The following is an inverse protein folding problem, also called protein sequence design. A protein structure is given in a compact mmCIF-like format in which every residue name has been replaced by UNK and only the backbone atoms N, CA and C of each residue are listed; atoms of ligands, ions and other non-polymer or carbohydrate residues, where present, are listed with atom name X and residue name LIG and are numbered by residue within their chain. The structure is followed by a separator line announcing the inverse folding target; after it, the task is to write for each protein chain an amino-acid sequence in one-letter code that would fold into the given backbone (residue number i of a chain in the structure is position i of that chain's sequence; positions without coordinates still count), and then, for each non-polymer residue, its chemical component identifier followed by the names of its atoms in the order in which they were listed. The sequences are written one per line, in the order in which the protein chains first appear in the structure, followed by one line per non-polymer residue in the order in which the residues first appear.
data_IF_123114810203
#
_entry.id   IF_123114810203
#
_cell.length_a   1.000
_cell.length_b   1.000
_cell.length_c   1.000
_cell.angle_alpha   90.00
_cell.angle_beta   90.00
_cell.angle_gamma   90.00
#
_symmetry.space_group_name_H-M   'P 1'
#
loop_
_entity.id
_entity.type
_entity.pdbx_description
1 polymer ?
#
# COMPACT_ATOMS: atom_id res chain seq x y z
N UNK A 1 -2.39 14.16 17.41
CA UNK A 1 -1.58 14.77 17.92
C UNK A 1 -0.06 13.53 17.95
N UNK A 2 -0.10 12.09 18.64
CA UNK A 2 0.81 11.98 18.32
C UNK A 2 1.20 11.03 17.17
N UNK A 3 -0.07 10.88 15.85
CA UNK A 3 -0.13 10.07 15.10
C UNK A 3 0.78 11.42 13.80
N UNK A 4 0.57 12.37 13.75
CA UNK A 4 1.19 13.64 13.20
C UNK A 4 2.70 13.63 13.46
N UNK A 5 3.06 13.97 15.07
CA UNK A 5 4.52 13.79 14.85
C UNK A 5 5.46 12.49 14.79
N UNK A 6 4.87 11.71 14.74
CA UNK A 6 5.20 10.51 13.64
C UNK A 6 5.33 10.50 12.99
N UNK A 7 4.40 10.88 11.84
CA UNK A 7 4.72 11.00 10.36
C UNK A 7 5.43 12.03 9.87
N UNK A 8 5.52 13.39 10.85
CA UNK A 8 6.62 14.53 10.05
C UNK A 8 7.90 13.37 11.33
N UNK A 9 8.06 12.85 11.47
CA UNK A 9 9.15 12.07 12.20
C UNK A 9 9.89 11.93 10.87
N UNK A 10 8.93 10.36 10.14
CA UNK A 10 9.19 9.39 9.10
C UNK A 10 9.40 10.66 7.86
N UNK A 11 8.69 11.69 7.80
CA UNK A 11 8.96 12.39 6.63
C UNK A 11 10.19 13.38 6.41
N UNK A 12 10.57 13.15 7.56
CA UNK A 12 12.16 13.95 7.66
C UNK A 12 13.44 13.15 7.87
N UNK A 13 12.59 11.54 7.85
CA UNK A 13 14.36 10.48 7.62
C UNK A 13 14.05 9.91 6.07
N UNK A 14 13.13 9.80 5.69
CA UNK A 14 12.25 9.83 4.18
C UNK A 14 12.04 10.41 3.15
N UNK A 15 12.18 10.31 1.83
CA UNK A 15 12.07 10.97 0.80
C UNK A 15 10.30 10.54 0.70
N UNK A 16 9.62 11.11 1.21
CA UNK A 16 8.02 10.37 1.56
C UNK A 16 7.48 10.94 0.67
N UNK A 17 6.64 10.20 -0.77
CA UNK A 17 6.05 10.45 -1.87
C UNK A 17 4.35 11.00 -1.56
N UNK A 18 3.98 9.85 -0.77
CA UNK A 18 2.80 9.64 -0.62
C UNK A 18 2.22 9.25 0.54
N UNK A 19 1.26 9.44 0.78
CA UNK A 19 0.92 8.84 2.49
C UNK A 19 -0.40 8.22 2.07
N UNK A 20 -0.38 6.99 1.56
CA UNK A 20 -1.51 6.18 1.27
C UNK A 20 -2.52 5.89 2.47
N UNK A 21 -3.93 6.10 2.54
CA UNK A 21 -4.75 5.99 3.91
C UNK A 21 -6.05 5.32 3.05
N UNK A 22 -6.80 5.10 4.26
CA UNK A 22 -8.17 4.54 4.50
C UNK A 22 -8.88 6.14 3.96
N UNK A 23 -9.83 5.79 3.08
CA UNK A 23 -10.61 7.28 3.27
C UNK A 23 -11.86 7.82 4.83
N UNK A 24 -11.93 6.55 5.30
CA UNK A 24 -13.27 6.69 6.34
C UNK A 24 -12.47 7.30 7.52
N UNK A 25 -11.16 7.11 7.86
CA UNK A 25 -11.11 7.13 9.36
C UNK A 25 -10.16 8.44 9.30
N UNK A 26 -9.51 8.92 8.44
CA UNK A 26 -8.60 9.78 8.48
C UNK A 26 -9.20 11.74 8.10
N UNK A 27 -10.20 11.84 7.61
CA UNK A 27 -10.85 13.50 7.27
C UNK A 27 -10.78 14.17 8.42
N UNK A 28 -10.80 13.70 9.72
CA UNK A 28 -10.61 14.81 10.67
C UNK A 28 -9.37 14.87 11.18
N UNK A 29 -8.45 14.02 10.78
CA UNK A 29 -7.07 13.95 11.65
C UNK A 29 -6.07 15.07 10.37
N UNK A 30 -6.51 14.76 9.17
CA UNK A 30 -6.09 15.62 8.16
C UNK A 30 -5.80 17.15 8.34
N UNK A 31 -7.26 17.22 8.39
CA UNK A 31 -7.33 18.89 9.16
C UNK A 31 -6.19 19.51 9.84
N UNK A 32 -5.67 18.75 10.68
CA UNK A 32 -4.75 18.80 12.20
C UNK A 32 -3.28 18.96 11.35
N UNK A 33 -3.17 18.13 10.37
CA UNK A 33 -1.73 18.50 9.88
C UNK A 33 -1.14 19.43 8.86
N UNK A 34 -0.32 20.05 8.69
CA UNK A 34 0.83 20.50 8.32
C UNK A 34 0.15 20.20 6.33
N UNK A 35 0.17 21.77 5.66
CA UNK A 35 -0.32 21.62 4.37
C UNK A 35 0.06 20.51 3.39
N UNK A 36 2.02 20.98 3.49
CA UNK A 36 2.42 19.98 2.87
C UNK A 36 2.42 18.67 3.17
N UNK A 37 1.92 18.17 4.18
CA UNK A 37 1.76 16.71 4.46
C UNK A 37 0.20 16.17 3.59
N UNK A 38 -0.52 17.10 3.91
CA UNK A 38 -1.93 17.03 3.50
C UNK A 38 -2.07 16.90 2.09
N UNK A 39 -0.93 17.53 1.48
CA UNK A 39 -0.72 16.60 -0.51
C UNK A 39 -0.13 16.18 -0.65
N UNK A 40 0.50 15.22 0.29
CA UNK A 40 1.27 13.91 0.01
C UNK A 40 0.09 12.88 0.39
N UNK A 41 -1.45 13.15 0.36
CA UNK A 41 -1.89 12.09 1.13
C UNK A 41 -3.04 11.83 0.05
N UNK A 42 -2.91 10.64 -0.31
CA UNK A 42 -3.81 9.71 -1.29
C UNK A 42 -4.70 8.70 -0.63
N UNK A 43 -5.95 8.72 -1.20
CA UNK A 43 -7.23 7.64 -0.60
C UNK A 43 -6.62 6.32 -1.09
N UNK A 44 -6.91 5.35 -1.18
CA UNK A 44 -7.12 4.03 -1.25
C UNK A 44 -8.23 3.81 -1.02
N UNK A 45 -9.42 3.21 -1.99
CA UNK A 45 -10.67 2.83 -1.45
C UNK A 45 -10.48 1.23 -1.14
N UNK A 46 -11.36 0.73 -0.25
CA UNK A 46 -11.20 -0.01 0.89
C UNK A 46 -11.92 -1.47 0.32
N UNK A 47 -12.09 -1.38 -1.21
CA UNK A 47 -13.33 -2.03 -2.02
C UNK A 47 -12.13 -3.14 -2.46
N UNK A 48 -12.76 -3.94 -3.63
CA UNK A 48 -12.13 -5.12 -4.52
C UNK A 48 -11.20 -4.38 -5.20
N UNK A 49 -11.84 -3.57 -6.29
CA UNK A 49 -11.54 -2.80 -7.32
C UNK A 49 -10.05 -2.12 -6.42
N UNK A 50 -10.58 -1.37 -5.46
CA UNK A 50 -9.96 -0.26 -5.09
C UNK A 50 -8.26 -1.63 -4.89
N UNK A 51 -8.41 -2.02 -3.91
CA UNK A 51 -6.70 -2.72 -3.19
C UNK A 51 -6.58 -4.30 -4.39
N UNK A 52 -7.50 -4.87 -5.00
CA UNK A 52 -6.57 -5.91 -5.47
C UNK A 52 -5.70 -5.93 -6.76
N UNK A 53 -5.32 -4.94 -7.30
CA UNK A 53 -4.26 -4.45 -8.01
C UNK A 53 -2.92 -4.78 -7.26
N UNK A 54 -2.68 -3.77 -5.99
CA UNK A 54 -2.32 -3.78 -4.76
C UNK A 54 -1.55 -4.80 -4.49
N UNK A 55 -2.93 -5.96 -4.17
CA UNK A 55 -2.51 -7.04 -3.79
C UNK A 55 -1.93 -8.02 -4.41
N UNK A 56 -2.30 -8.49 -5.77
CA UNK A 56 -1.71 -9.32 -6.41
C UNK A 56 -0.64 -8.91 -7.02
N UNK A 57 0.26 -7.72 -6.91
CA UNK A 57 1.48 -6.95 -7.38
C UNK A 57 1.95 -7.47 -5.97
N UNK A 58 1.67 -7.29 -4.89
CA UNK A 58 2.69 -7.39 -3.75
C UNK A 58 2.95 -9.03 -3.43
N UNK A 59 1.70 -9.84 -3.92
CA UNK A 59 1.74 -11.10 -4.19
C UNK A 59 3.14 -12.19 -4.56
N UNK A 60 3.17 -11.46 -6.04
CA UNK A 60 3.57 -11.33 -7.41
C UNK A 60 5.44 -10.87 -6.87
N UNK A 61 5.98 -10.04 -5.88
CA UNK A 61 6.57 -9.62 -5.74
C UNK A 61 7.29 -10.27 -3.90
N UNK A 62 6.39 -10.96 -3.71
CA UNK A 62 6.57 -12.48 -2.60
C UNK A 62 7.00 -13.54 -3.22
N UNK A 63 6.59 -13.73 -4.16
CA UNK A 63 7.00 -14.87 -4.93
C UNK A 63 8.09 -14.66 -5.32
N UNK A 64 8.32 -14.04 -6.53
CA UNK A 64 9.51 -13.51 -6.78
C UNK A 64 10.48 -13.50 -5.89
N UNK A 65 10.45 -13.46 -4.58
CA UNK A 65 11.58 -12.69 -3.63
C UNK A 65 12.28 -11.02 -4.03
N UNK A 66 11.68 -10.27 -4.66
CA UNK A 66 11.77 -9.33 -5.10
C UNK A 66 12.04 -8.11 -3.46
N UNK A 67 10.73 -8.82 -2.30
CA UNK A 67 10.98 -7.55 -1.30
C UNK A 67 11.41 -7.77 -0.28
N UNK A 68 12.51 -7.02 0.33
CA UNK A 68 13.25 -7.20 1.65
C UNK A 68 12.82 -6.52 2.92
N UNK A 69 12.50 -7.05 3.81
CA UNK A 69 11.57 -6.67 4.85
C UNK A 69 12.53 -7.00 6.20
N UNK A 70 12.45 -6.65 7.25
CA UNK A 70 13.07 -6.10 8.20
C UNK A 70 13.02 -8.13 9.37
N UNK A 71 11.92 -8.87 8.72
CA UNK A 71 11.69 -10.18 9.56
C UNK A 71 11.02 -9.80 11.06
N UNK A 72 9.83 -8.51 10.50
CA UNK A 72 9.44 -7.37 11.98
C UNK A 72 8.38 -8.58 12.10
N UNK A 73 8.26 -9.13 13.65
CA UNK A 73 7.41 -10.14 14.07
C UNK A 73 5.76 -9.71 13.86
N UNK A 74 5.40 -8.34 14.35
CA UNK A 74 4.20 -7.81 14.17
C UNK A 74 3.50 -8.27 12.95
N UNK A 75 4.74 -7.63 11.91
CA UNK A 75 4.20 -7.73 10.25
C UNK A 75 4.11 -9.36 9.97
N UNK A 76 4.85 -10.25 10.02
CA UNK A 76 4.41 -11.60 10.20
C UNK A 76 3.26 -12.02 11.15
N UNK A 77 2.77 -11.92 12.16
CA UNK A 77 1.42 -11.91 12.71
C UNK A 77 0.35 -11.71 12.40
N UNK A 78 0.74 -10.13 11.85
CA UNK A 78 -0.75 -9.89 10.85
C UNK A 78 -0.84 -10.15 9.50
N UNK A 79 0.06 -10.85 8.83
CA UNK A 79 0.10 -11.36 7.57
C UNK A 79 -0.91 -13.16 7.59
N UNK A 80 -0.27 -13.62 8.72
CA UNK A 80 -0.81 -15.34 9.03
C UNK A 80 -2.52 -14.82 9.97
N UNK A 81 -2.68 -13.84 10.21
CA UNK A 81 -3.93 -13.75 10.21
C UNK A 81 -4.82 -13.30 9.49
N UNK A 82 -4.31 -12.68 8.44
CA UNK A 82 -5.48 -11.75 6.96
C UNK A 82 -5.96 -13.04 6.47
N UNK A 83 -7.39 -12.91 6.50
CA UNK A 83 -8.12 -13.71 5.35
C UNK A 83 -8.71 -12.85 4.72
N UNK A 84 -8.83 -13.15 3.15
CA UNK A 84 -9.17 -12.91 1.84
C UNK A 84 -10.74 -12.95 1.41
N UNK A 85 -11.35 -12.05 0.83
CA UNK A 85 -12.33 -12.20 0.07
C UNK A 85 -12.07 -12.23 -1.31
N UNK A 86 -12.62 -12.79 -2.11
CA UNK A 86 -12.87 -12.79 -3.35
C UNK A 86 -14.05 -13.01 -4.08
N UNK A 87 -14.30 -12.06 -5.07
CA UNK A 87 -14.87 -12.17 -6.19
C UNK A 87 -15.43 -12.77 -7.59
N UNK A 88 -16.22 -13.71 -8.34
CA UNK A 88 -15.88 -14.57 -9.36
C UNK A 88 -14.78 -14.18 -10.33
N UNK A 89 -14.00 -12.99 -10.30
CA UNK A 89 -13.11 -13.06 -11.20
C UNK A 89 -11.82 -12.90 -10.45
N UNK A 90 -11.40 -13.69 -9.54
CA UNK A 90 -10.51 -14.13 -8.63
C UNK A 90 -9.90 -12.35 -8.07
N UNK A 91 -10.38 -11.77 -8.46
CA UNK A 91 -9.91 -10.31 -7.20
C UNK A 91 -10.54 -10.55 -5.81
N UNK A 92 -9.62 -10.11 -5.29
CA UNK A 92 -9.28 -10.67 -3.88
C UNK A 92 -8.87 -9.08 -3.01
N UNK A 93 -9.34 -9.03 -1.75
CA UNK A 93 -8.96 -7.80 -0.69
C UNK A 93 -8.90 -8.52 0.77
N UNK A 94 -8.23 -8.34 1.73
CA UNK A 94 -8.54 -8.50 2.93
C UNK A 94 -9.65 -8.10 3.20
N UNK A 95 -10.10 -9.28 4.37
CA UNK A 95 -11.47 -9.18 5.34
C UNK A 95 -11.15 -8.97 6.70
N UNK A 96 -11.00 -7.87 7.64
CA UNK A 96 -10.85 -7.53 9.02
C UNK A 96 -12.01 -8.27 9.43
N UNK A 97 -13.16 -8.48 9.26
CA UNK A 97 -14.32 -9.34 9.74
C UNK A 97 -14.19 -10.73 9.38
N UNK A 98 -13.31 -11.15 9.07
CA UNK A 98 -13.16 -12.47 8.72
C UNK A 98 -12.05 -12.94 9.12
N UNK A 99 -10.83 -12.26 9.77
CA UNK A 99 -9.64 -12.12 9.90
C UNK A 99 -9.91 -12.48 11.50
N UNK A 100 -9.06 -13.45 12.29
CA UNK A 100 -8.77 -14.08 13.64
C UNK A 100 -8.63 -12.63 14.26
N UNK A 101 -7.62 -11.90 14.06
CA UNK A 101 -7.28 -10.88 14.68
C UNK A 101 -6.89 -9.52 14.16
N UNK A 102 -5.89 -8.45 14.40
CA UNK A 102 -5.98 -7.43 13.82
C UNK A 102 -5.23 -7.61 12.25
N UNK A 103 -5.69 -7.12 10.92
CA UNK A 103 -4.38 -7.24 10.33
C UNK A 103 -4.47 -5.86 9.86
N UNK A 104 -4.48 -4.70 10.63
CA UNK A 104 -3.54 -3.05 9.86
C UNK A 104 -2.27 -3.22 9.33
N UNK A 105 -1.33 -4.23 9.87
CA UNK A 105 -0.27 -3.64 9.48
C UNK A 105 0.17 -4.55 7.63
N UNK A 106 -0.86 -5.22 7.49
CA UNK A 106 -0.81 -6.23 5.91
C UNK A 106 -1.62 -5.20 4.76
N UNK A 107 -3.32 -4.12 5.93
CA UNK A 107 -3.77 -3.10 5.09
C UNK A 107 -2.90 -2.01 4.62
N UNK A 108 -1.79 -1.64 5.24
CA UNK A 108 -1.22 -0.80 4.75
C UNK A 108 -0.36 -0.95 4.14
N UNK A 109 0.17 -2.32 4.33
CA UNK A 109 1.24 -2.64 3.38
C UNK A 109 0.59 -2.35 1.94
N UNK A 110 -0.37 -3.19 1.37
CA UNK A 110 -1.08 -3.26 0.40
C UNK A 110 -1.63 -1.47 0.30
N UNK A 111 -2.16 -0.86 1.08
CA UNK A 111 -2.09 0.60 0.66
C UNK A 111 -1.13 1.16 -0.07
N UNK A 112 -0.04 1.00 0.95
CA UNK A 112 1.62 1.50 0.66
C UNK A 112 1.71 0.94 -0.90
N UNK A 113 1.83 -0.19 -1.30
CA UNK A 113 1.68 -1.01 -2.97
C UNK A 113 1.21 -0.03 -4.07
N UNK A 114 -0.34 0.03 -3.45
CA UNK A 114 -0.75 0.81 -3.78
C UNK A 114 -0.21 2.60 -4.62
N UNK A 115 0.20 2.61 -3.37
CA UNK A 115 1.87 4.09 -3.86
C UNK A 115 2.40 3.85 -4.13
N UNK A 116 3.42 2.67 -4.46
CA UNK A 116 4.14 2.53 -5.14
C UNK A 116 4.31 2.15 -6.70
N UNK A 117 3.50 1.77 -6.70
CA UNK A 117 2.80 0.71 -8.47
C UNK A 117 2.17 2.62 -9.46
N UNK A 118 1.93 3.76 -8.51
CA UNK A 118 1.68 4.72 -9.06
C UNK A 118 2.97 5.35 -9.40
N UNK A 119 4.09 5.47 -8.67
CA UNK A 119 5.35 6.00 -8.53
C UNK A 119 6.29 5.52 -10.01
N UNK A 120 5.71 4.36 -10.31
CA UNK A 120 6.54 3.15 -11.46
C UNK A 120 6.50 4.14 -12.38
N UNK A 121 7.40 4.95 -12.75
CA UNK A 121 7.43 5.27 -14.44
C UNK A 121 6.72 4.40 -14.85
N UNK A 122 5.57 4.15 -16.12
CA UNK A 122 4.90 3.22 -16.90
C UNK A 122 6.34 3.03 -18.08
N UNK A 123 7.10 2.05 -17.78
CA UNK A 123 8.22 1.85 -18.13
C UNK A 123 7.35 0.88 -19.91
N UNK A 124 7.46 2.00 -20.41
CA UNK A 124 7.07 1.71 -21.96
C UNK A 124 7.78 0.51 -22.51
N UNK A 125 7.05 -0.88 -23.27
CA UNK A 125 7.47 -2.07 -23.37
C UNK A 125 8.80 -1.67 -24.20
N UNK A 126 8.33 -0.37 -24.98
CA UNK A 126 9.18 0.09 -26.35
C UNK A 126 10.89 0.33 -26.25
N UNK A 127 10.51 0.88 -24.65
CA UNK A 127 12.39 1.26 -24.07
C UNK A 127 12.96 0.05 -23.88
N UNK A 128 12.28 -1.12 -23.29
CA UNK A 128 13.47 -2.20 -23.31
C UNK A 128 13.78 -2.99 -24.53
N UNK A 129 12.75 -2.58 -25.42
CA UNK A 129 13.30 -3.35 -27.18
C UNK A 129 13.42 -1.85 -27.93
N UNK A 130 15.05 -1.97 -28.21
CA UNK A 130 15.93 -0.70 -29.17
C UNK A 130 15.03 -1.27 -30.28
N UNK A 131 14.52 -0.49 -31.08
CA UNK A 131 13.97 -0.56 -32.53
C UNK A 131 15.39 -0.92 -33.24
N UNK A 132 15.10 -2.56 -33.77
CA UNK A 132 15.98 -2.85 -34.68
C UNK A 132 15.51 -1.95 -35.86
N UNK A 133 16.10 -1.22 -36.33
CA UNK A 133 15.93 -0.52 -37.71
C UNK A 133 16.28 -1.71 -38.63
N UNK A 134 15.77 -2.05 -39.84
CA UNK A 134 15.92 -3.27 -40.89
C UNK A 134 16.39 -2.06 -41.79
#
# INVERSE_FOLDING_TARGET
RVLAANLERICRIFDVQHIMTDPWMLQYQQQLWPEWMQEKVVEVPQTIAGMCTSMKELERMFLAHEIRHAKNPLGRWAFGNTRIATDGNANAKPMKNKSIEKIDPTVALINAMAGAIRLEPSRSIYESRGMRVV
#
